data_IF_046007810788
#
_entry.id   IF_046007810788
#
_cell.length_a   1.000
_cell.length_b   1.000
_cell.length_c   1.000
_cell.angle_alpha   90.00
_cell.angle_beta   90.00
_cell.angle_gamma   90.00
#
_symmetry.space_group_name_H-M   'P 1'
#
loop_
_entity.id
_entity.type
_entity.pdbx_description
1 polymer ?
#
# COMPACT_ATOMS: atom_id res chain seq x y z
N UNK A 1 -13.08 34.39 -10.42
CA UNK A 1 -13.03 33.38 -9.06
C UNK A 1 -12.39 32.79 -9.80
N UNK A 2 -10.94 33.10 -9.47
CA UNK A 2 -10.17 31.63 -9.87
C UNK A 2 -9.98 30.72 -9.03
N UNK A 3 -10.26 29.16 -9.71
CA UNK A 3 -10.04 28.05 -9.36
C UNK A 3 -8.74 27.78 -8.55
N UNK A 4 -8.59 27.67 -7.27
CA UNK A 4 -7.57 27.18 -6.68
C UNK A 4 -6.81 25.79 -7.33
N UNK A 5 -5.74 25.98 -8.62
CA UNK A 5 -4.66 25.45 -8.72
C UNK A 5 -4.17 24.27 -7.71
N UNK A 6 -4.62 23.13 -7.62
CA UNK A 6 -3.83 22.08 -6.73
C UNK A 6 -2.69 22.73 -6.88
N UNK A 7 -1.96 23.30 -5.81
CA UNK A 7 -1.07 23.58 -5.53
C UNK A 7 0.00 22.08 -4.97
N UNK A 8 0.90 21.88 -6.54
CA UNK A 8 1.68 20.39 -6.05
C UNK A 8 2.54 21.21 -4.69
N UNK A 9 2.37 20.37 -3.87
CA UNK A 9 3.09 20.71 -2.45
C UNK A 9 3.88 19.67 -2.69
N UNK A 10 5.44 19.90 -2.68
CA UNK A 10 6.63 19.22 -2.24
C UNK A 10 6.30 18.46 -1.13
N UNK A 11 6.35 17.14 -1.45
CA UNK A 11 5.91 16.29 -0.17
C UNK A 11 7.12 15.96 0.05
N UNK A 12 7.76 15.45 1.31
CA UNK A 12 8.78 15.42 2.04
C UNK A 12 8.32 13.85 2.41
N UNK A 13 9.01 12.54 1.38
CA UNK A 13 8.85 10.97 2.14
C UNK A 13 10.13 10.66 2.62
N UNK A 14 9.94 10.07 3.31
CA UNK A 14 10.91 9.47 4.01
C UNK A 14 11.31 7.76 4.00
N UNK A 15 12.44 7.77 2.97
CA UNK A 15 12.07 6.39 1.99
C UNK A 15 13.15 5.51 3.17
N UNK A 16 13.30 5.90 4.28
CA UNK A 16 14.18 5.31 4.97
C UNK A 16 12.93 4.26 5.95
N UNK A 17 12.34 4.57 6.17
CA UNK A 17 10.53 4.25 7.23
C UNK A 17 10.20 2.62 6.40
N UNK A 18 9.94 1.97 7.79
CA UNK A 18 9.68 1.16 7.64
C UNK A 18 8.06 0.71 6.53
N UNK A 19 7.66 0.06 5.91
CA UNK A 19 6.00 -0.53 5.68
C UNK A 19 5.83 -1.83 5.09
N UNK A 20 4.44 -2.34 5.76
CA UNK A 20 4.58 -3.43 5.68
C UNK A 20 3.65 -3.80 4.07
N UNK A 21 3.27 -5.24 4.17
CA UNK A 21 2.65 -5.66 2.36
C UNK A 21 2.06 -6.77 3.28
N UNK A 22 0.93 -7.01 2.76
CA UNK A 22 -0.29 -8.20 3.19
C UNK A 22 -1.05 -8.52 1.64
N UNK A 23 -1.15 -9.88 1.95
CA UNK A 23 -1.67 -9.97 0.53
C UNK A 23 -3.02 -10.91 0.89
N UNK A 24 -4.04 -10.61 0.66
CA UNK A 24 -5.41 -11.26 0.37
C UNK A 24 -5.64 -12.49 -0.43
N UNK A 25 -5.25 -13.77 0.18
CA UNK A 25 -5.34 -15.07 -0.75
C UNK A 25 -6.68 -15.26 -1.27
N UNK A 26 -7.99 -14.57 -1.00
CA UNK A 26 -8.83 -15.09 -1.88
C UNK A 26 -9.13 -13.62 -2.83
N UNK A 27 -9.21 -12.91 -2.39
CA UNK A 27 -9.18 -11.26 -3.36
C UNK A 27 -7.65 -11.07 -4.61
N UNK A 28 -6.66 -12.20 -3.80
CA UNK A 28 -5.54 -11.16 -4.57
C UNK A 28 -5.30 -9.60 -4.26
N UNK A 29 -5.62 -9.08 -3.40
CA UNK A 29 -5.80 -7.58 -3.37
C UNK A 29 -3.95 -7.71 -2.41
N UNK A 30 -3.16 -6.86 -2.84
CA UNK A 30 -1.91 -6.08 -1.81
C UNK A 30 -2.54 -5.52 -1.51
N UNK A 31 -2.11 -4.94 -0.05
CA UNK A 31 -2.75 -3.79 1.08
C UNK A 31 -1.00 -3.58 1.73
N UNK A 32 -0.86 -2.53 1.95
CA UNK A 32 0.21 -2.20 1.90
C UNK A 32 0.00 -0.85 3.26
N UNK A 33 0.78 -0.86 4.47
CA UNK A 33 0.85 0.12 5.44
C UNK A 33 0.51 1.71 5.22
N UNK A 34 -0.58 2.27 5.19
CA UNK A 34 -0.32 3.59 5.25
C UNK A 34 0.34 4.53 5.73
N UNK A 35 0.81 4.32 7.30
CA UNK A 35 1.77 4.78 7.97
C UNK A 35 3.01 3.80 7.69
N UNK A 36 4.11 4.11 8.22
CA UNK A 36 5.58 3.06 8.80
C UNK A 36 4.71 2.32 9.77
N UNK A 37 5.54 1.10 9.59
CA UNK A 37 5.09 0.25 10.56
C UNK A 37 6.72 -0.49 11.11
N UNK A 38 6.86 -0.71 12.71
CA UNK A 38 8.12 -0.99 13.26
C UNK A 38 7.90 -2.63 12.80
N UNK A 39 9.21 -3.53 13.36
CA UNK A 39 9.33 -4.37 13.04
C UNK A 39 8.49 -5.57 14.20
N UNK A 40 8.72 -5.29 15.32
CA UNK A 40 8.06 -5.88 16.60
C UNK A 40 6.68 -5.40 16.09
N UNK A 41 5.63 -4.47 15.83
CA UNK A 41 4.26 -4.07 15.36
C UNK A 41 4.13 -5.08 14.59
N UNK A 42 5.02 -4.92 12.97
CA UNK A 42 4.62 -6.07 12.14
C UNK A 42 4.46 -7.03 12.64
N UNK A 43 5.50 -8.01 13.28
CA UNK A 43 5.40 -9.23 13.86
C UNK A 43 4.45 -9.43 14.51
N UNK A 44 3.77 -8.24 15.51
CA UNK A 44 2.89 -8.90 16.49
C UNK A 44 1.28 -8.80 15.49
N UNK A 45 1.33 -8.29 14.30
CA UNK A 45 -0.20 -8.43 13.91
C UNK A 45 -0.98 -9.69 13.60
N UNK A 46 -1.70 -9.77 14.05
CA UNK A 46 -2.63 -10.86 13.94
C UNK A 46 -3.40 -10.31 12.54
N UNK A 47 -3.67 -11.61 11.86
CA UNK A 47 -4.09 -11.09 10.65
C UNK A 47 -5.75 -12.09 10.64
N UNK A 48 -6.74 -11.65 10.26
CA UNK A 48 -8.01 -11.89 9.40
C UNK A 48 -7.76 -13.63 8.87
N UNK A 49 -8.45 -14.86 9.04
CA UNK A 49 -8.28 -16.01 8.15
C UNK A 49 -8.42 -15.23 6.38
N UNK A 50 -7.26 -15.79 5.77
CA UNK A 50 -7.17 -15.33 4.43
C UNK A 50 -6.17 -14.30 3.90
N UNK A 51 -5.62 -13.48 4.87
CA UNK A 51 -4.69 -12.35 5.22
C UNK A 51 -3.25 -12.53 5.56
N UNK A 52 -2.04 -12.86 4.57
CA UNK A 52 -1.11 -13.07 4.72
C UNK A 52 0.28 -12.04 5.03
N UNK A 53 1.43 -12.56 5.89
CA UNK A 53 2.26 -10.99 5.07
C UNK A 53 3.26 -11.78 4.33
N UNK A 54 3.64 -10.42 3.53
CA UNK A 54 4.13 -10.63 2.55
C UNK A 54 6.10 -10.28 2.81
N UNK A 55 5.76 -8.75 3.08
CA UNK A 55 7.06 -8.14 3.27
C UNK A 55 7.14 -7.20 4.50
N UNK A 56 7.94 -6.56 4.94
CA UNK A 56 8.24 -5.60 5.89
C UNK A 56 9.73 -4.76 4.90
N UNK A 57 9.77 -3.59 4.47
CA UNK A 57 10.57 -3.30 3.85
C UNK A 57 10.95 -1.55 3.88
N UNK A 58 11.91 -1.10 3.48
CA UNK A 58 11.66 0.60 3.45
C UNK A 58 12.13 0.92 1.95
N UNK A 59 11.03 2.37 1.11
CA UNK A 59 11.23 2.69 -0.08
C UNK A 59 10.52 3.67 -0.17
N UNK A 60 10.24 4.26 -1.13
CA UNK A 60 9.14 5.37 -1.52
C UNK A 60 7.73 5.16 -1.39
N UNK A 61 7.58 4.79 -0.44
CA UNK A 61 6.43 4.05 -0.05
C UNK A 61 4.94 5.33 0.51
N UNK A 62 4.43 5.89 -0.33
CA UNK A 62 3.62 7.53 0.38
C UNK A 62 2.35 7.32 -0.36
N UNK A 63 1.25 7.01 0.25
CA UNK A 63 -0.23 7.46 -0.63
C UNK A 63 -0.69 8.05 -1.49
N UNK A 64 -0.07 9.16 -1.50
CA UNK A 64 0.39 10.57 -2.64
C UNK A 64 0.53 10.16 -4.03
N UNK A 65 1.74 8.87 -4.25
CA UNK A 65 1.82 8.16 -5.54
C UNK A 65 0.43 7.41 -5.65
N UNK A 66 0.07 6.70 -5.06
CA UNK A 66 -1.31 5.97 -5.34
C UNK A 66 -2.51 6.72 -5.76
N UNK A 67 -2.67 7.04 -6.57
CA UNK A 67 -3.87 8.38 -7.60
C UNK A 67 -5.22 7.64 -7.59
N UNK A 68 -5.09 6.28 -7.21
CA UNK A 68 -6.69 5.05 -7.21
C UNK A 68 -6.07 3.67 -7.30
N UNK A 69 -6.76 2.62 -6.35
CA UNK A 69 -6.49 1.58 -6.55
C UNK A 69 -6.66 0.61 -8.13
N UNK A 70 -5.78 -0.63 -7.56
CA UNK A 70 -5.80 -0.95 -9.06
C UNK A 70 -7.52 -1.54 -9.56
N UNK A 71 -7.23 -1.10 -11.10
CA UNK A 71 -8.87 -1.65 -11.57
C UNK A 71 -9.37 -0.21 -11.58
N UNK A 72 -9.29 0.58 -10.91
CA UNK A 72 -10.51 1.79 -11.27
C UNK A 72 -10.44 2.55 -12.24
N UNK A 73 -11.76 2.95 -12.52
CA UNK A 73 -11.55 3.70 -13.73
C UNK A 73 -11.24 5.41 -13.84
N UNK A 74 -11.31 5.59 -12.61
CA UNK A 74 -10.88 7.33 -12.24
C UNK A 74 -9.75 7.32 -11.24
N UNK A 75 -9.20 8.36 -11.38
CA UNK A 75 -8.50 9.22 -10.11
C UNK A 75 -9.38 9.30 -9.01
N UNK A 76 -8.76 8.90 -7.59
CA UNK A 76 -9.93 9.37 -6.08
C UNK A 76 -9.12 8.21 -5.30
N UNK A 77 -9.97 8.15 -4.05
CA UNK A 77 -9.12 7.40 -2.70
C UNK A 77 -9.15 6.15 -2.79
N UNK A 78 -7.86 5.53 -2.23
CA UNK A 78 -7.43 4.74 -2.41
C UNK A 78 -8.50 3.40 -1.70
N UNK A 79 -8.70 2.20 -1.87
CA UNK A 79 -9.43 1.55 -1.12
C UNK A 79 -8.51 1.48 0.12
N UNK A 80 -9.16 1.03 1.52
CA UNK A 80 -8.45 1.19 2.95
C UNK A 80 -9.16 0.17 4.00
N UNK A 81 -8.56 -0.52 4.57
CA UNK A 81 -8.71 -1.22 5.57
C UNK A 81 -8.02 -1.74 6.49
N UNK A 82 -8.68 -1.40 7.41
CA UNK A 82 -7.81 -1.40 9.34
C UNK A 82 -7.64 -2.54 9.49
N UNK A 83 -6.29 -3.13 9.65
CA UNK A 83 -5.75 -4.34 9.66
C UNK A 83 -4.97 -4.28 11.45
N UNK A 84 -4.95 -4.82 12.52
CA UNK A 84 -4.57 -5.17 13.74
C UNK A 84 -4.48 -3.47 14.14
N UNK A 85 -5.35 -2.81 13.79
CA UNK A 85 -5.36 -0.95 14.80
C UNK A 85 -4.16 -0.06 13.48
N UNK A 86 -3.86 -0.90 12.59
CA UNK A 86 -2.73 -0.51 11.34
C UNK A 86 -3.88 0.17 10.13
N UNK A 87 -3.66 1.09 9.53
CA UNK A 87 -4.40 1.44 8.28
C UNK A 87 -3.71 1.10 7.41
N UNK A 88 -4.25 0.30 6.10
CA UNK A 88 -3.61 -0.07 5.00
C UNK A 88 -4.35 0.68 3.54
N UNK A 89 -3.74 0.02 2.60
CA UNK A 89 -4.27 0.94 1.50
C UNK A 89 -4.07 -0.03 0.12
N UNK A 90 -5.05 -0.38 -0.55
CA UNK A 90 -5.14 -1.51 -1.54
C UNK A 90 -4.33 -0.79 -2.43
N UNK A 91 -2.83 -1.39 -3.29
CA UNK A 91 -1.98 -0.51 -3.88
C UNK A 91 -1.56 -1.39 -5.32
N UNK A 92 -2.28 -2.56 -4.90
CA UNK A 92 -1.52 -3.63 -5.90
C UNK A 92 -2.70 -4.97 -6.38
N UNK A 93 -2.26 -5.62 -7.13
CA UNK A 93 -3.03 -7.14 -7.60
C UNK A 93 -1.76 -7.66 -7.91
N UNK A 94 -1.08 -9.15 -7.90
CA UNK A 94 -0.34 -9.84 -7.90
C UNK A 94 -0.83 -9.95 -10.08
N UNK A 95 0.40 -9.88 -10.63
CA UNK A 95 0.19 -10.43 -11.81
C UNK A 95 -0.46 -11.41 -12.20
N UNK A 96 -1.76 -11.43 -13.14
CA UNK A 96 -2.57 -12.64 -13.51
C UNK A 96 -1.85 -14.20 -13.86
N UNK A 97 -0.53 -13.71 -14.39
CA UNK A 97 0.12 -14.82 -15.04
C UNK A 97 1.21 -15.38 -14.35
N UNK A 98 1.44 -14.81 -12.84
CA UNK A 98 2.58 -15.22 -11.92
C UNK A 98 3.95 -14.54 -11.92
N UNK A 99 4.77 -14.42 -11.11
CA UNK A 99 6.08 -13.76 -10.93
C UNK A 99 6.28 -13.57 -12.82
N UNK A 100 6.31 -12.57 -13.39
CA UNK A 100 7.36 -11.70 -14.32
C UNK A 100 8.97 -11.94 -14.10
N UNK A 101 9.68 -12.73 -14.76
CA UNK A 101 11.15 -13.02 -14.72
C UNK A 101 11.49 -11.43 -14.85
N UNK A 102 12.40 -10.91 -13.80
CA UNK A 102 12.82 -9.69 -14.07
C UNK A 102 13.61 -9.78 -15.24
N UNK A 103 13.50 -8.52 -16.27
CA UNK A 103 14.89 -9.00 -17.16
C UNK A 103 15.78 -7.93 -16.78
N UNK A 104 16.83 -8.50 -16.03
CA UNK A 104 18.49 -8.98 -15.59
C UNK A 104 19.32 -9.14 -17.24
#
# INVERSE_FOLDING_TARGET
MICPEHLAHNVLVDCQELHAELLDLETKRVWQSHRPISREAYQALELPAKLIKVGIASGVMDEHYFRRSPGAASDGPVGEREIGGHLFIHCANPPQGGPETPIG
#
